data_IF_313836403506
#
_entry.id   IF_313836403506
#
_cell.length_a   1.000
_cell.length_b   1.000
_cell.length_c   1.000
_cell.angle_alpha   90.00
_cell.angle_beta   90.00
_cell.angle_gamma   90.00
#
_symmetry.space_group_name_H-M   'P 1'
#
loop_
_entity.id
_entity.type
_entity.pdbx_description
1 polymer ?
#
# COMPACT_ATOMS: atom_id res chain seq x y z
N UNK A 1 -48.20 -4.11 10.26
CA UNK A 1 -47.15 -2.86 9.87
C UNK A 1 -45.88 -2.16 10.94
N UNK A 2 -46.85 -2.22 12.03
CA UNK A 2 -45.70 -1.55 13.10
C UNK A 2 -45.10 -2.54 13.92
N UNK A 3 -45.56 -3.74 14.11
CA UNK A 3 -45.07 -5.10 14.60
C UNK A 3 -44.07 -5.90 13.83
N UNK A 4 -44.15 -5.76 12.72
CA UNK A 4 -42.88 -6.71 11.32
C UNK A 4 -41.65 -5.64 11.38
N UNK A 5 -41.83 -4.25 11.30
CA UNK A 5 -40.85 -3.32 11.24
C UNK A 5 -40.43 -3.57 12.61
N UNK A 6 -41.04 -3.43 13.54
CA UNK A 6 -40.01 -3.54 15.07
C UNK A 6 -39.31 -4.92 15.18
N UNK A 7 -39.95 -5.96 14.48
CA UNK A 7 -39.02 -7.57 14.68
C UNK A 7 -38.11 -7.36 13.47
N UNK A 8 -37.98 -6.63 12.31
CA UNK A 8 -36.93 -6.86 11.22
C UNK A 8 -35.70 -5.57 11.87
N UNK A 9 -36.09 -4.32 12.76
CA UNK A 9 -35.26 -3.45 13.66
C UNK A 9 -34.19 -4.57 14.36
N UNK A 10 -35.02 -5.59 15.52
CA UNK A 10 -34.35 -5.89 16.34
C UNK A 10 -33.30 -7.25 16.34
N UNK A 11 -33.80 -8.01 14.64
CA UNK A 11 -33.22 -9.07 13.82
C UNK A 11 -31.72 -8.19 13.60
N UNK A 12 -31.84 -6.81 13.12
CA UNK A 12 -30.85 -6.57 11.96
C UNK A 12 -29.53 -6.01 13.36
N UNK A 13 -30.70 -6.23 14.92
CA UNK A 13 -29.84 -5.18 15.88
C UNK A 13 -29.06 -5.93 16.14
N UNK A 14 -29.39 -7.11 16.18
CA UNK A 14 -28.76 -8.54 17.12
C UNK A 14 -27.90 -8.95 15.67
N UNK A 15 -27.55 -9.36 14.61
CA UNK A 15 -26.82 -9.61 14.03
C UNK A 15 -25.50 -8.30 13.93
N UNK A 16 -25.80 -7.09 13.78
CA UNK A 16 -24.75 -5.81 14.01
C UNK A 16 -24.33 -6.57 15.58
N UNK A 17 -24.64 -6.87 16.70
CA UNK A 17 -24.13 -7.18 17.83
C UNK A 17 -23.06 -8.15 17.73
N UNK A 18 -23.99 -9.49 17.02
CA UNK A 18 -22.82 -10.63 17.16
C UNK A 18 -21.69 -10.22 15.78
N UNK A 19 -21.98 -9.43 15.08
CA UNK A 19 -20.71 -9.18 14.45
C UNK A 19 -20.10 -8.48 15.02
N UNK A 20 -20.40 -7.30 15.32
CA UNK A 20 -19.22 -6.74 16.45
C UNK A 20 -18.66 -6.85 17.30
N UNK A 21 -19.22 -8.20 18.01
CA UNK A 21 -18.49 -9.40 18.93
C UNK A 21 -17.74 -10.38 17.82
N UNK A 22 -17.82 -10.69 16.97
CA UNK A 22 -16.83 -11.24 16.43
C UNK A 22 -15.90 -10.31 15.67
N UNK A 23 -15.74 -9.15 15.12
CA UNK A 23 -15.22 -8.68 14.70
C UNK A 23 -13.86 -8.00 15.47
N UNK A 24 -14.58 -7.71 16.69
CA UNK A 24 -13.54 -7.66 18.53
C UNK A 24 -12.84 -9.02 18.47
N UNK A 25 -13.45 -10.01 19.16
CA UNK A 25 -12.38 -11.19 18.79
C UNK A 25 -11.32 -11.09 17.51
N UNK A 26 -11.48 -10.67 16.28
CA UNK A 26 -10.68 -10.94 15.02
C UNK A 26 -9.71 -9.34 15.56
N UNK A 27 -9.72 -8.51 16.07
CA UNK A 27 -9.28 -7.66 16.05
C UNK A 27 -8.34 -8.00 17.29
N UNK A 28 -8.64 -8.62 19.02
CA UNK A 28 -8.81 -8.79 19.67
C UNK A 28 -7.29 -9.79 19.45
N UNK A 29 -6.95 -11.27 18.62
CA UNK A 29 -6.69 -11.98 18.04
C UNK A 29 -5.33 -11.09 17.18
N UNK A 30 -5.69 -10.29 16.30
CA UNK A 30 -4.80 -9.49 15.52
C UNK A 30 -3.80 -9.08 16.29
N UNK A 31 -4.50 -8.36 17.43
CA UNK A 31 -3.23 -7.56 18.52
C UNK A 31 -2.43 -8.27 19.33
N UNK A 32 -3.09 -9.42 19.44
CA UNK A 32 -2.11 -10.19 20.55
C UNK A 32 -1.15 -10.84 19.30
N UNK A 33 -1.16 -11.18 18.47
CA UNK A 33 -0.30 -11.68 17.40
C UNK A 33 0.54 -10.08 16.82
N UNK A 34 0.31 -9.43 16.94
CA UNK A 34 1.14 -8.18 16.75
C UNK A 34 2.03 -7.68 17.94
N UNK A 35 1.50 -7.93 19.02
CA UNK A 35 2.38 -8.11 20.57
C UNK A 35 3.24 -9.17 20.44
N UNK A 36 3.31 -9.96 20.17
CA UNK A 36 4.02 -11.20 20.31
C UNK A 36 5.13 -10.95 19.39
N UNK A 37 4.88 -10.51 17.66
CA UNK A 37 6.26 -10.22 16.85
C UNK A 37 7.07 -8.99 17.09
N UNK A 38 6.29 -7.83 17.70
CA UNK A 38 6.97 -6.81 18.24
C UNK A 38 7.92 -7.33 19.55
N UNK A 39 7.50 -8.35 20.29
CA UNK A 39 8.54 -9.23 21.65
C UNK A 39 9.01 -9.78 20.60
N UNK A 40 9.17 -10.41 19.48
CA UNK A 40 10.08 -11.78 18.66
C UNK A 40 11.52 -10.70 18.08
N UNK A 41 10.52 -9.56 17.38
CA UNK A 41 11.61 -8.57 16.48
C UNK A 41 12.61 -8.15 17.56
N UNK A 42 11.81 -7.55 18.98
CA UNK A 42 12.90 -7.01 20.25
C UNK A 42 14.04 -7.63 20.72
N UNK A 43 13.80 -9.17 20.26
CA UNK A 43 14.49 -10.08 20.97
C UNK A 43 15.73 -10.48 19.66
N UNK A 44 15.39 -9.86 18.60
CA UNK A 44 16.41 -10.96 17.26
C UNK A 44 16.72 -8.65 17.17
N UNK A 45 16.63 -7.97 17.83
CA UNK A 45 17.01 -6.02 16.96
C UNK A 45 16.99 -6.45 16.15
N UNK A 46 15.99 -6.59 15.46
CA UNK A 46 15.38 -5.45 13.99
C UNK A 46 14.40 -4.94 14.51
N UNK A 47 15.25 -4.12 14.44
CA UNK A 47 13.86 -3.14 14.44
C UNK A 47 13.51 -2.38 13.05
N UNK A 48 12.50 -2.50 12.68
CA UNK A 48 11.76 -2.73 11.79
C UNK A 48 9.99 -1.72 11.98
N UNK A 49 10.08 -1.02 13.02
CA UNK A 49 9.49 0.46 13.29
C UNK A 49 9.25 1.33 12.36
N UNK A 50 8.23 1.40 11.45
CA UNK A 50 8.06 3.04 11.14
C UNK A 50 8.29 4.02 11.57
N UNK A 51 9.29 4.47 12.09
CA UNK A 51 9.37 5.66 12.53
C UNK A 51 9.71 6.65 11.78
N UNK A 52 9.39 6.84 10.38
CA UNK A 52 9.02 7.77 9.85
C UNK A 52 7.82 8.98 9.75
N UNK A 53 8.37 10.39 10.47
CA UNK A 53 7.19 11.40 10.18
C UNK A 53 6.72 11.24 9.08
N UNK A 54 5.29 11.00 9.53
CA UNK A 54 4.33 11.24 8.24
C UNK A 54 3.77 12.57 7.93
N UNK A 55 4.20 13.34 6.62
CA UNK A 55 3.86 14.44 6.42
C UNK A 55 2.11 14.07 5.58
N UNK A 56 0.86 14.47 6.59
CA UNK A 56 0.05 14.74 5.85
C UNK A 56 -0.24 15.55 4.52
N UNK A 57 -0.39 15.31 3.42
CA UNK A 57 -0.97 16.61 2.19
C UNK A 57 -1.94 16.30 1.53
N UNK A 58 -2.51 17.13 0.87
CA UNK A 58 -3.83 17.26 -0.19
C UNK A 58 -3.33 17.29 -1.72
N UNK A 59 -3.70 16.48 -2.79
CA UNK A 59 -3.01 16.93 -3.81
C UNK A 59 -4.12 18.06 -4.67
N UNK A 60 -3.33 19.43 -5.10
CA UNK A 60 -3.63 20.49 -5.55
C UNK A 60 -3.38 20.62 -6.78
N UNK A 61 -3.16 19.71 -7.91
CA UNK A 61 -2.78 19.14 -9.11
C UNK A 61 -2.44 18.35 -9.43
N UNK A 62 -2.40 18.06 -10.87
CA UNK A 62 -2.03 17.11 -11.83
C UNK A 62 -1.67 17.70 -12.74
N UNK A 63 -0.85 16.65 -13.81
CA UNK A 63 -0.03 16.86 -15.04
C UNK A 63 -1.63 16.59 -16.38
N UNK A 64 -1.57 17.37 -17.34
CA UNK A 64 -3.13 17.30 -18.01
C UNK A 64 -2.66 16.40 -19.37
N UNK A 65 -2.21 15.61 -19.00
CA UNK A 65 -1.65 14.59 -20.05
C UNK A 65 -2.92 13.45 -19.68
N UNK A 66 -2.97 12.46 -21.25
CA UNK A 66 -3.97 11.34 -21.04
C UNK A 66 -3.21 10.36 -19.70
N UNK A 67 -1.94 10.18 -19.05
CA UNK A 67 -1.58 9.79 -18.49
C UNK A 67 -1.44 10.69 -17.38
N UNK A 68 -1.99 10.40 -16.11
CA UNK A 68 -1.11 11.18 -14.64
C UNK A 68 -0.36 10.56 -14.34
N UNK A 69 0.94 10.85 -14.58
CA UNK A 69 2.40 10.51 -14.66
C UNK A 69 2.78 11.53 -12.87
N UNK A 70 2.13 12.46 -12.87
CA UNK A 70 2.36 13.50 -11.88
C UNK A 70 1.14 14.13 -11.29
N UNK A 71 1.34 14.25 -9.51
CA UNK A 71 0.95 14.77 -8.88
C UNK A 71 1.52 16.33 -8.23
N UNK A 72 0.82 16.93 -7.83
CA UNK A 72 1.13 18.18 -7.49
C UNK A 72 0.36 17.72 -6.12
N UNK A 73 1.65 18.41 -4.64
CA UNK A 73 0.23 18.36 -3.41
C UNK A 73 1.23 19.79 -2.46
N UNK A 74 0.27 19.83 -1.92
CA UNK A 74 0.21 21.49 -0.74
C UNK A 74 1.23 21.00 0.23
N UNK A 75 2.60 19.92 0.19
CA UNK A 75 3.19 20.39 1.24
C UNK A 75 4.50 20.33 0.23
N UNK A 76 5.69 21.01 0.99
CA UNK A 76 7.38 21.39 0.59
C UNK A 76 8.65 21.32 1.56
N UNK A 77 9.51 21.56 1.12
CA UNK A 77 11.07 21.69 1.82
C UNK A 77 10.09 22.61 3.33
N UNK A 78 9.40 23.58 2.95
CA UNK A 78 8.91 24.18 4.53
C UNK A 78 8.40 23.02 5.68
N UNK A 79 8.03 21.89 4.79
CA UNK A 79 7.07 21.13 5.89
C UNK A 79 8.09 19.48 6.22
N UNK A 80 9.38 19.88 5.41
CA UNK A 80 10.07 18.60 5.73
C UNK A 80 10.20 18.05 4.68
N UNK A 81 9.52 18.02 3.48
CA UNK A 81 9.51 16.84 2.64
C UNK A 81 11.01 17.13 1.71
N UNK A 82 11.70 16.06 1.12
CA UNK A 82 12.67 15.59 0.71
C UNK A 82 12.66 15.29 -0.41
N UNK A 83 13.04 14.77 -1.91
CA UNK A 83 13.30 14.01 -2.63
C UNK A 83 13.26 13.07 -2.60
N UNK A 84 12.75 11.81 -3.30
CA UNK A 84 12.34 10.29 -3.24
C UNK A 84 11.72 9.92 -1.83
N UNK A 85 11.34 10.76 -1.63
CA UNK A 85 10.35 10.20 -0.05
C UNK A 85 9.16 9.21 -0.64
N UNK A 86 8.89 8.67 -0.24
CA UNK A 86 7.32 7.60 -0.67
C UNK A 86 6.11 8.38 -0.31
N UNK A 87 5.74 8.02 -1.49
CA UNK A 87 3.84 8.39 -0.92
C UNK A 87 3.02 7.71 -0.93
N UNK A 88 1.97 7.38 0.19
CA UNK A 88 1.42 6.54 -0.01
C UNK A 88 -0.29 6.78 0.06
N UNK A 89 -1.31 5.88 0.28
CA UNK A 89 -2.45 6.74 0.86
C UNK A 89 -3.26 5.05 1.43
N UNK A 90 -4.72 5.33 1.96
CA UNK A 90 -4.74 4.23 2.70
C UNK A 90 -4.81 3.19 2.07
N UNK A 91 -4.90 3.59 0.80
CA UNK A 91 -5.33 2.16 -0.28
C UNK A 91 -3.80 1.37 -1.00
N UNK A 92 -2.50 2.05 -0.46
CA UNK A 92 -1.48 1.64 -0.52
C UNK A 92 -0.71 2.94 -1.03
N UNK A 93 0.45 1.88 -1.61
CA UNK A 93 1.41 3.56 -2.70
C UNK A 93 1.35 3.98 -3.68
N UNK A 94 1.30 5.47 -3.97
CA UNK A 94 1.06 6.52 -4.79
C UNK A 94 1.92 6.50 -5.55
N UNK A 95 3.26 6.78 -5.15
CA UNK A 95 4.42 6.86 -5.50
C UNK A 95 5.77 7.42 -4.74
N UNK A 96 6.88 8.36 -5.65
CA UNK A 96 7.69 8.49 -4.95
C UNK A 96 7.66 10.52 -5.11
N UNK A 97 8.00 11.32 -4.14
CA UNK A 97 8.46 13.11 -4.18
C UNK A 97 9.36 12.75 -5.44
N UNK A 98 9.15 13.72 -6.35
CA UNK A 98 10.28 13.70 -7.72
C UNK A 98 11.20 15.03 -7.23
N UNK A 99 10.44 16.18 -7.33
CA UNK A 99 10.71 17.52 -6.96
C UNK A 99 10.30 18.25 -5.92
N UNK A 100 10.61 18.75 -4.99
CA UNK A 100 10.15 19.68 -3.46
C UNK A 100 10.42 21.36 -4.51
N UNK A 101 9.44 21.74 -4.00
CA UNK A 101 9.82 23.34 -4.19
C UNK A 101 9.46 23.86 -2.15
N UNK A 102 9.34 25.56 -2.15
CA UNK A 102 9.49 25.70 -0.45
C UNK A 102 8.10 25.24 -0.21
N UNK A 103 6.60 25.04 -0.52
CA UNK A 103 5.20 24.76 0.05
C UNK A 103 4.68 24.21 -1.24
N UNK A 104 5.12 23.34 -2.01
CA UNK A 104 4.45 22.24 -3.16
C UNK A 104 5.62 21.53 -3.20
N UNK A 105 4.87 20.32 -3.32
CA UNK A 105 5.82 18.99 -4.35
C UNK A 105 5.27 18.45 -5.52
N UNK A 106 6.09 17.55 -6.14
CA UNK A 106 5.72 17.00 -7.58
C UNK A 106 6.14 15.54 -6.35
N UNK A 107 5.15 14.79 -7.10
CA UNK A 107 4.73 12.99 -7.09
C UNK A 107 4.94 12.49 -8.03
N UNK A 108 6.08 11.51 -8.67
CA UNK A 108 5.93 10.93 -9.42
C UNK A 108 5.18 8.86 -9.19
N UNK A 109 3.52 9.36 -9.78
CA UNK A 109 3.12 7.86 -9.50
C UNK A 109 3.72 6.71 -10.00
N UNK A 110 3.15 5.47 -9.59
CA UNK A 110 3.31 4.10 -9.83
C UNK A 110 3.35 3.91 -11.33
N UNK A 111 2.37 4.22 -12.10
CA UNK A 111 2.45 4.17 -13.41
C UNK A 111 3.05 4.90 -14.22
N UNK A 112 4.04 5.70 -13.49
CA UNK A 112 4.81 6.72 -14.69
C UNK A 112 5.92 5.50 -15.07
N UNK A 113 6.17 5.62 -17.00
CA UNK A 113 6.75 4.75 -17.09
C UNK A 113 8.45 4.53 -16.61
N UNK A 114 8.96 5.97 -15.99
CA UNK A 114 10.17 5.97 -15.49
C UNK A 114 10.44 5.29 -14.52
N UNK A 115 9.10 4.84 -13.48
CA UNK A 115 9.38 4.64 -12.33
C UNK A 115 9.50 3.43 -11.97
N UNK A 116 10.57 2.60 -11.80
CA UNK A 116 11.26 1.05 -11.39
C UNK A 116 11.22 0.72 -10.31
N UNK A 117 10.41 0.19 -9.42
CA UNK A 117 11.07 -0.21 -8.25
C UNK A 117 10.63 -1.86 -8.08
N UNK A 118 11.14 -2.32 -6.56
CA UNK A 118 11.24 -3.76 -5.92
C UNK A 118 9.80 -4.06 -5.47
N UNK A 119 9.17 -4.99 -5.89
CA UNK A 119 8.18 -5.59 -4.84
C UNK A 119 8.13 -7.14 -4.48
N UNK A 120 7.42 -7.31 -3.31
CA UNK A 120 7.58 -8.49 -2.45
C UNK A 120 6.18 -9.09 -2.39
N UNK A 121 6.20 -10.53 -2.68
CA UNK A 121 4.73 -11.20 -2.91
C UNK A 121 4.57 -11.70 -1.44
N UNK A 122 3.46 -10.94 -1.18
CA UNK A 122 3.38 -11.69 0.93
C UNK A 122 3.72 -13.71 0.79
N UNK A 123 2.88 -14.19 0.04
CA UNK A 123 2.53 -15.73 0.06
C UNK A 123 3.87 -16.02 0.11
N UNK A 124 5.08 -15.97 -1.26
CA UNK A 124 5.59 -16.89 -1.69
C UNK A 124 6.97 -16.04 -1.11
N UNK A 125 7.02 -14.89 -0.31
CA UNK A 125 8.49 -14.12 -0.23
C UNK A 125 9.11 -13.85 -1.17
N UNK A 126 8.73 -13.84 -2.85
CA UNK A 126 9.79 -13.69 -4.01
C UNK A 126 9.72 -11.58 -4.19
N UNK A 127 11.13 -11.80 -3.84
CA UNK A 127 10.85 -10.56 -4.92
C UNK A 127 10.97 -10.12 -5.98
N UNK A 128 10.17 -9.31 -6.68
CA UNK A 128 10.33 -9.27 -8.16
C UNK A 128 10.73 -7.48 -8.61
N UNK A 129 10.34 -7.34 -9.61
CA UNK A 129 10.41 -5.52 -10.21
C UNK A 129 9.36 -5.36 -10.80
N UNK A 130 8.90 -3.94 -10.49
CA UNK A 130 6.89 -3.80 -10.89
C UNK A 130 7.82 -2.74 -11.84
N UNK A 131 6.73 -2.03 -12.45
CA UNK A 131 7.10 -1.29 -13.86
C UNK A 131 5.92 -0.64 -14.38
N UNK A 132 5.50 0.42 -15.16
CA UNK A 132 4.42 1.09 -15.60
C UNK A 132 4.17 -0.42 -16.95
N UNK A 133 3.11 -0.64 -16.90
CA UNK A 133 2.38 -1.51 -18.44
C UNK A 133 1.67 -0.70 -19.64
N UNK A 134 0.68 0.06 -19.35
CA UNK A 134 -0.25 1.27 -20.02
C UNK A 134 -0.52 2.46 -19.58
N UNK A 135 0.56 2.85 -18.03
CA UNK A 135 0.15 3.74 -17.56
C UNK A 135 -0.78 4.11 -16.66
N UNK A 136 -1.72 2.40 -16.18
CA UNK A 136 -3.18 1.85 -16.03
C UNK A 136 -2.62 1.24 -14.82
N UNK A 137 -2.17 0.06 -15.16
CA UNK A 137 -1.66 -1.24 -14.73
C UNK A 137 0.19 -1.18 -14.74
N UNK A 138 0.05 -1.81 -13.28
CA UNK A 138 1.66 -2.26 -13.38
C UNK A 138 2.14 -3.78 -13.65
N UNK A 139 2.84 -3.97 -14.46
CA UNK A 139 3.74 -5.64 -14.53
C UNK A 139 5.14 -5.45 -13.65
N UNK A 140 4.86 -6.87 -13.00
CA UNK A 140 6.04 -7.25 -12.28
C UNK A 140 6.56 -8.83 -12.71
N UNK A 141 7.53 -8.46 -12.81
CA UNK A 141 8.90 -9.47 -13.42
C UNK A 141 9.23 -9.65 -12.23
N UNK A 142 8.86 -11.36 -12.16
CA UNK A 142 9.48 -12.28 -11.06
C UNK A 142 10.11 -13.80 -11.40
N UNK A 143 10.71 -14.25 -11.18
CA UNK A 143 11.78 -15.36 -11.33
C UNK A 143 10.67 -16.58 -11.61
N UNK A 144 10.55 -17.17 -13.04
CA UNK A 144 10.11 -18.26 -13.31
C UNK A 144 9.35 -19.21 -12.12
N UNK A 145 10.16 -19.74 -11.03
CA UNK A 145 10.13 -20.62 -10.29
C UNK A 145 9.07 -19.79 -8.85
N UNK A 146 9.39 -19.04 -9.53
CA UNK A 146 8.50 -18.24 -8.07
C UNK A 146 6.71 -18.67 -7.63
N UNK A 147 6.20 -19.33 -7.89
CA UNK A 147 5.10 -19.91 -7.68
C UNK A 147 4.04 -19.09 -6.99
N UNK A 148 3.96 -18.03 -7.95
CA UNK A 148 2.88 -16.76 -7.86
C UNK A 148 1.77 -17.16 -8.97
N UNK A 149 0.67 -16.69 -8.12
CA UNK A 149 -0.86 -16.80 -8.46
C UNK A 149 -1.44 -15.72 -8.45
N UNK A 150 -2.46 -15.71 -9.44
CA UNK A 150 -3.61 -14.65 -9.00
C UNK A 150 -4.59 -14.39 -8.16
N UNK A 151 -4.76 -13.24 -7.60
CA UNK A 151 -4.93 -13.17 -6.40
C UNK A 151 -3.83 -12.94 -4.99
N UNK A 152 -2.55 -13.36 -5.72
CA UNK A 152 -1.55 -12.67 -4.45
C UNK A 152 -1.14 -11.32 -4.24
N UNK A 153 -0.94 -11.08 -3.05
CA UNK A 153 -0.74 -9.77 -2.85
C UNK A 153 0.70 -9.32 -3.34
N UNK A 154 0.88 -8.23 -3.82
CA UNK A 154 2.24 -7.44 -4.01
C UNK A 154 2.35 -6.50 -2.57
N UNK A 155 3.56 -6.27 -2.35
CA UNK A 155 4.07 -4.82 -1.30
C UNK A 155 5.40 -5.03 -1.40
N UNK A 156 5.56 -3.58 -1.41
CA UNK A 156 6.85 -3.11 -1.37
C UNK A 156 8.03 -3.86 -0.98
N UNK A 157 9.33 -4.61 -1.28
CA UNK A 157 9.87 -5.25 -0.53
C UNK A 157 11.09 -4.53 0.17
N UNK A 158 11.65 -3.06 0.20
CA UNK A 158 12.34 -2.50 0.95
C UNK A 158 13.81 -2.85 0.23
N UNK A 159 14.39 -3.20 -0.95
CA UNK A 159 15.25 -3.32 -1.87
C UNK A 159 15.40 -2.03 -2.47
N UNK A 160 16.40 -1.49 -2.58
CA UNK A 160 16.67 -0.02 -3.35
C UNK A 160 16.78 0.76 -2.53
N UNK A 161 16.15 1.37 -1.47
CA UNK A 161 16.20 2.29 -0.38
C UNK A 161 15.17 3.32 -0.14
N UNK A 162 14.25 3.58 -1.77
CA UNK A 162 13.26 4.42 -1.45
C UNK A 162 11.96 4.24 -1.06
N UNK A 163 11.61 3.06 -1.13
CA UNK A 163 10.08 2.60 -0.59
C UNK A 163 10.44 1.70 0.74
N UNK A 164 10.13 2.06 1.74
CA UNK A 164 10.06 1.39 2.90
C UNK A 164 9.25 -0.06 2.52
N UNK A 165 9.79 -1.17 2.75
CA UNK A 165 9.12 -2.65 3.31
C UNK A 165 8.11 -2.90 3.53
N UNK A 166 6.98 -3.40 3.08
CA UNK A 166 5.52 -3.76 3.24
C UNK A 166 4.27 -2.47 3.17
N UNK A 167 4.40 -1.74 2.51
CA UNK A 167 3.76 -0.97 1.54
C UNK A 167 2.78 -1.51 0.41
N UNK A 168 1.46 -1.45 0.65
CA UNK A 168 0.62 -2.45 0.01
C UNK A 168 1.02 -1.89 -1.31
N UNK A 169 1.01 -2.94 -2.95
CA UNK A 169 1.19 -1.93 -4.04
C UNK A 169 0.08 -2.35 -4.89
N UNK A 170 -0.20 -3.52 -4.70
CA UNK A 170 -1.68 -4.53 -5.55
C UNK A 170 -1.71 -6.18 -5.01
N UNK A 171 -2.45 -6.13 -6.20
CA UNK A 171 -3.30 -7.87 -6.48
C UNK A 171 -2.94 -8.60 -8.12
N UNK A 172 -2.18 -9.62 -7.76
CA UNK A 172 -2.25 -10.14 -8.87
C UNK A 172 -2.98 -9.98 -9.75
N UNK A 173 -3.33 -9.76 -10.87
CA UNK A 173 -4.65 -9.81 -11.81
C UNK A 173 -4.62 -11.16 -13.03
N UNK A 174 -3.18 -10.76 -13.16
CA UNK A 174 -2.48 -12.06 -14.53
C UNK A 174 -1.54 -12.30 -14.55
N UNK A 175 -1.35 -13.30 -15.38
CA UNK A 175 -0.08 -14.02 -15.26
C UNK A 175 0.16 -14.83 -16.78
N UNK A 176 1.27 -13.96 -17.19
CA UNK A 176 1.81 -13.93 -18.43
C UNK A 176 3.11 -14.34 -18.51
N UNK A 177 2.95 -15.64 -19.12
CA UNK A 177 4.34 -16.51 -19.79
C UNK A 177 5.12 -14.97 -20.25
N UNK A 178 6.43 -15.20 -19.42
CA UNK A 178 7.37 -14.21 -20.16
C UNK A 178 8.72 -15.32 -20.94
N UNK A 179 8.57 -15.30 -22.27
CA UNK A 179 9.50 -15.99 -23.20
C UNK A 179 10.92 -15.31 -23.37
N UNK A 180 11.94 -15.93 -22.81
CA UNK A 180 13.41 -15.21 -22.73
C UNK A 180 14.13 -15.80 -23.97
#
# INVERSE_FOLDING_TARGET
>A
MKEETEKKETKVLEKLKEENARLRLELDYARDGLSELVRLRALVRFDNHWDYPIVTSRIIGRNPGRLVTTLIVNRGLADGLKTDMPVFSMSGLVGRVAKVASHHAQVQVLVDPNLKFSVLNVRTRTVGFAESFDGKRLAATVPAHAGIREGDTLVTSGLGGIFPKGIGVGVVKEMVPHDM
#
